data_IF_120939405246
#
_entry.id   IF_120939405246
#
_cell.length_a   1.000
_cell.length_b   1.000
_cell.length_c   1.000
_cell.angle_alpha   90.00
_cell.angle_beta   90.00
_cell.angle_gamma   90.00
#
_symmetry.space_group_name_H-M   'P 1'
#
loop_
_entity.id
_entity.type
_entity.pdbx_description
1 polymer ?
#
# COMPACT_ATOMS: atom_id res chain seq x y z
N UNK A 1 4.14 -5.77 11.39
CA UNK A 1 3.35 -7.00 10.74
C UNK A 1 3.66 -6.84 9.13
N UNK A 2 4.23 -7.96 8.67
CA UNK A 2 4.02 -8.02 7.55
C UNK A 2 2.79 -8.13 6.08
N UNK A 3 2.64 -7.23 5.42
CA UNK A 3 1.93 -7.10 4.57
C UNK A 3 1.01 -7.98 3.49
N UNK A 4 0.77 -8.88 3.98
CA UNK A 4 0.52 -10.40 3.25
C UNK A 4 -0.52 -10.22 2.27
N UNK A 5 -1.60 -9.52 2.25
CA UNK A 5 -2.99 -8.77 1.70
C UNK A 5 -2.40 -8.40 0.31
N UNK A 6 -2.00 -7.25 0.68
CA UNK A 6 -1.01 -6.17 -0.37
C UNK A 6 -0.01 -7.18 -0.87
N UNK A 7 0.94 -8.24 -0.58
CA UNK A 7 1.90 -8.99 -1.57
C UNK A 7 1.12 -9.84 -2.53
N UNK A 8 0.39 -10.95 -1.97
CA UNK A 8 -0.97 -11.53 -2.56
C UNK A 8 -1.50 -10.58 -3.62
N UNK A 9 -1.94 -9.55 -3.16
CA UNK A 9 -2.81 -8.94 -4.38
C UNK A 9 -1.79 -8.31 -5.46
N UNK A 10 -0.51 -8.21 -5.83
CA UNK A 10 0.27 -7.90 -6.47
C UNK A 10 1.63 -8.56 -7.34
N UNK A 11 1.10 -10.04 -6.39
CA UNK A 11 1.87 -11.06 -7.29
C UNK A 11 1.29 -11.18 -8.49
N UNK A 12 2.05 -11.48 -9.94
CA UNK A 12 1.65 -11.28 -11.21
C UNK A 12 1.00 -10.21 -11.68
N UNK A 13 0.67 -9.22 -11.13
CA UNK A 13 -0.61 -7.83 -12.12
C UNK A 13 1.07 -6.81 -11.92
N UNK A 14 0.93 -6.06 -13.37
CA UNK A 14 1.44 -5.18 -13.55
C UNK A 14 2.16 -4.00 -12.56
N UNK A 15 3.07 -3.58 -12.18
CA UNK A 15 3.76 -2.54 -10.78
C UNK A 15 3.13 -1.15 -11.68
N UNK A 16 2.02 -0.79 -11.36
CA UNK A 16 1.56 0.46 -11.73
C UNK A 16 0.70 0.85 -10.46
N UNK A 17 0.61 2.44 -10.25
CA UNK A 17 0.05 2.99 -9.11
C UNK A 17 -1.24 2.62 -8.66
N UNK A 18 -2.20 2.28 -9.78
CA UNK A 18 -3.65 1.75 -9.42
C UNK A 18 -3.32 0.29 -8.48
N UNK A 19 -2.53 -0.41 -8.73
CA UNK A 19 -2.40 -1.85 -8.57
C UNK A 19 -1.89 -1.62 -6.93
N UNK A 20 -1.14 -0.78 -6.68
CA UNK A 20 -0.30 -0.69 -5.63
C UNK A 20 -1.37 0.11 -4.51
N UNK A 21 -2.27 1.06 -4.65
CA UNK A 21 -3.45 1.27 -4.06
C UNK A 21 -4.29 0.27 -3.87
N UNK A 22 -4.83 -0.54 -4.50
CA UNK A 22 -5.68 -1.21 -4.58
C UNK A 22 -5.43 -2.53 -3.31
N UNK A 23 -3.93 -2.69 -3.61
CA UNK A 23 -2.93 -3.43 -3.14
C UNK A 23 -3.02 -3.27 -1.69
N UNK A 24 -2.94 -1.95 -1.01
CA UNK A 24 -2.61 -1.33 0.31
C UNK A 24 -4.07 -1.18 0.60
N UNK A 25 -5.15 -0.80 0.27
CA UNK A 25 -6.38 -0.73 0.53
C UNK A 25 -6.51 -2.05 1.34
N UNK A 26 -6.29 -3.02 0.43
CA UNK A 26 -6.49 -4.34 0.75
C UNK A 26 -6.18 -5.12 2.33
N UNK A 27 -4.83 -4.37 2.29
CA UNK A 27 -4.02 -4.49 3.28
C UNK A 27 -4.62 -4.08 4.78
N UNK A 28 -5.03 -2.75 4.37
CA UNK A 28 -5.60 -2.13 5.30
C UNK A 28 -7.40 -2.29 5.76
N UNK A 29 -8.01 -2.95 5.32
CA UNK A 29 -9.12 -3.18 5.29
C UNK A 29 -10.28 -3.09 6.18
N UNK A 30 -9.29 -3.98 7.22
CA UNK A 30 -9.75 -4.77 8.50
C UNK A 30 -9.04 -3.85 9.92
N UNK A 31 -8.17 -2.65 9.21
CA UNK A 31 -7.79 -1.69 10.13
C UNK A 31 -9.24 -1.18 11.53
N UNK A 32 -8.98 -1.16 12.55
CA UNK A 32 -9.35 -1.00 13.43
C UNK A 32 -8.65 0.77 14.32
N UNK A 33 -8.86 1.80 13.39
CA UNK A 33 -8.03 3.22 13.80
C UNK A 33 -8.79 2.89 15.67
N UNK A 34 -7.90 4.01 16.29
CA UNK A 34 -8.12 4.81 17.17
C UNK A 34 -8.68 6.26 16.96
N UNK A 35 -9.50 6.95 18.28
CA UNK A 35 -9.63 8.15 17.78
C UNK A 35 -8.36 9.13 17.17
N UNK A 36 -7.33 8.80 18.05
CA UNK A 36 -5.83 9.63 17.61
C UNK A 36 -5.47 9.04 16.13
N UNK A 37 -5.36 8.31 15.87
CA UNK A 37 -4.95 7.33 14.54
C UNK A 37 -5.61 7.02 13.55
N UNK A 38 -6.89 7.84 13.21
CA UNK A 38 -7.70 7.23 12.50
C UNK A 38 -7.32 8.33 10.72
N UNK A 39 -6.11 8.21 10.76
CA UNK A 39 -5.73 9.27 9.34
C UNK A 39 -4.72 8.18 9.04
N UNK A 40 -3.97 6.53 9.80
CA UNK A 40 -3.01 6.24 9.46
C UNK A 40 -3.13 5.09 8.21
N UNK A 41 -4.07 4.59 8.28
CA UNK A 41 -4.42 3.66 7.35
C UNK A 41 -4.70 4.29 5.98
N UNK A 42 -4.76 5.46 5.96
CA UNK A 42 -5.21 6.03 4.42
C UNK A 42 -3.35 6.93 4.36
N UNK A 43 -2.61 7.25 5.50
CA UNK A 43 -1.18 8.00 5.04
C UNK A 43 -0.56 6.40 4.98
N UNK A 44 -0.70 5.31 5.28
CA UNK A 44 0.26 4.07 4.88
C UNK A 44 -0.46 3.77 3.44
N UNK A 45 -1.53 3.55 3.02
CA UNK A 45 -2.00 3.40 1.81
C UNK A 45 -1.23 4.64 1.09
N UNK A 46 -1.24 5.73 1.09
CA UNK A 46 -0.52 6.79 0.07
C UNK A 46 1.06 6.29 0.30
N UNK A 47 1.96 6.28 1.26
CA UNK A 47 2.97 6.02 1.67
C UNK A 47 3.49 4.73 0.42
N UNK A 48 2.83 3.57 0.75
CA UNK A 48 2.69 2.47 0.19
C UNK A 48 3.00 2.82 -1.48
N UNK A 49 1.97 3.03 -1.88
CA UNK A 49 1.72 3.52 -3.37
C UNK A 49 2.87 4.12 -3.76
N UNK A 50 3.13 5.59 -3.33
CA UNK A 50 4.13 6.43 -3.73
C UNK A 50 5.36 5.41 -3.82
N UNK A 51 5.87 4.59 -2.44
CA UNK A 51 7.35 4.45 -2.77
C UNK A 51 7.64 2.98 -3.75
N UNK A 52 6.11 1.90 -3.41
CA UNK A 52 6.33 1.04 -5.05
C UNK A 52 6.64 1.68 -5.87
N UNK A 53 5.22 2.64 -6.64
CA UNK A 53 5.65 3.48 -7.79
C UNK A 53 7.09 4.03 -7.85
N UNK A 54 7.67 4.90 -7.08
CA UNK A 54 9.39 4.92 -7.10
C UNK A 54 10.33 4.08 -7.33
N UNK A 55 9.85 2.76 -6.97
CA UNK A 55 10.77 1.79 -6.90
C UNK A 55 10.45 0.64 -8.95
N UNK A 56 9.14 0.89 -9.27
CA UNK A 56 8.97 0.34 -10.42
C UNK A 56 9.18 0.92 -11.43
N UNK A 57 10.07 2.70 -11.16
CA UNK A 57 10.58 3.68 -12.16
C UNK A 57 12.12 3.06 -11.72
N UNK A 58 12.16 2.49 -11.08
CA UNK A 58 14.05 2.27 -10.87
C UNK A 58 14.66 3.87 -10.39
N UNK A 59 13.89 4.70 -9.96
CA UNK A 59 13.83 6.24 -8.86
C UNK A 59 14.13 5.39 -7.73
N UNK A 60 15.80 4.94 -7.11
CA UNK A 60 15.99 5.64 -5.89
C UNK A 60 16.70 6.13 -5.54
N UNK A 61 16.62 6.83 -4.58
CA UNK A 61 17.15 8.06 -4.29
C UNK A 61 18.69 7.26 -3.71
#
# INVERSE_FOLDING_TARGET
>A
RRATKAEAALRGELPNEAAFRAAAAAEFADARPLRDNAFKPELATRTLAAVLAELAKGDVA
#
